data_IF_264435694619
#
_entry.id   IF_264435694619
#
_cell.length_a   1.000
_cell.length_b   1.000
_cell.length_c   1.000
_cell.angle_alpha   90.00
_cell.angle_beta   90.00
_cell.angle_gamma   90.00
#
_symmetry.space_group_name_H-M   'P 1'
#
loop_
_entity.id
_entity.type
_entity.pdbx_description
1 polymer ?
#
# COMPACT_ATOMS: atom_id res chain seq x y z
N UNK A 1 -24.98 0.23 -6.22
CA UNK A 1 -24.86 1.56 -6.36
C UNK A 1 -25.35 3.08 -5.29
N UNK A 2 -26.18 2.55 -4.82
CA UNK A 2 -26.80 3.22 -3.75
C UNK A 2 -26.44 3.44 -2.44
N UNK A 3 -25.64 1.89 -2.15
CA UNK A 3 -24.67 1.93 -1.04
C UNK A 3 -23.55 3.26 -0.75
N UNK A 4 -22.39 2.62 -1.98
CA UNK A 4 -21.51 3.47 -2.28
C UNK A 4 -21.98 5.16 -2.28
N UNK A 5 -23.02 5.32 -2.43
CA UNK A 5 -23.55 6.97 -2.35
C UNK A 5 -23.41 7.43 -1.50
N UNK A 6 -23.94 6.59 -0.28
CA UNK A 6 -24.28 7.09 1.24
C UNK A 6 -23.25 6.88 1.73
N UNK A 7 -21.86 6.08 1.62
CA UNK A 7 -20.51 6.04 2.46
C UNK A 7 -19.66 5.52 1.73
N UNK A 8 -18.33 5.50 1.55
CA UNK A 8 -17.34 4.63 1.50
C UNK A 8 -17.07 3.77 2.28
N UNK A 9 -16.75 2.45 1.15
CA UNK A 9 -16.34 1.44 1.21
C UNK A 9 -14.68 0.96 1.39
N UNK A 10 -14.02 0.07 1.75
CA UNK A 10 -12.53 -0.42 1.77
C UNK A 10 -12.58 -0.78 0.64
N UNK A 11 -13.47 -2.37 0.94
CA UNK A 11 -13.45 -3.42 -0.32
C UNK A 11 -14.70 -3.54 -0.63
N UNK A 12 -14.85 -4.51 -2.10
CA UNK A 12 -16.00 -4.53 -2.59
C UNK A 12 -16.09 -6.11 -2.93
N UNK A 13 -16.91 -6.86 -2.29
CA UNK A 13 -17.14 -8.34 -2.99
C UNK A 13 -18.22 -8.87 -3.77
N UNK A 14 -18.08 -9.41 -5.17
CA UNK A 14 -18.55 -9.61 -6.03
C UNK A 14 -18.89 -10.86 -6.41
N UNK A 15 -19.74 -11.60 -6.92
CA UNK A 15 -19.74 -12.95 -7.47
C UNK A 15 -19.39 -12.60 -9.00
N UNK A 16 -17.98 -13.70 -9.71
CA UNK A 16 -17.91 -13.19 -11.15
C UNK A 16 -19.36 -13.41 -12.38
N UNK A 17 -20.29 -14.69 -11.38
CA UNK A 17 -21.36 -14.69 -12.08
C UNK A 17 -23.07 -14.49 -11.36
N UNK A 18 -23.44 -13.56 -12.04
CA UNK A 18 -24.73 -12.96 -11.32
C UNK A 18 -26.13 -12.70 -12.30
N UNK A 19 -26.90 -13.29 -11.80
CA UNK A 19 -28.19 -12.50 -12.71
C UNK A 19 -28.08 -11.25 -13.23
N UNK A 20 -28.09 -10.89 -14.61
CA UNK A 20 -28.80 -9.32 -14.86
C UNK A 20 -27.44 -8.81 -15.29
N UNK A 21 -26.26 -9.01 -14.32
CA UNK A 21 -25.11 -8.27 -14.42
C UNK A 21 -24.34 -9.10 -14.06
N UNK A 22 -22.77 -9.02 -14.49
CA UNK A 22 -22.18 -9.50 -14.21
C UNK A 22 -20.80 -9.22 -13.47
N UNK A 23 -19.97 -9.90 -12.70
CA UNK A 23 -19.03 -8.88 -11.84
C UNK A 23 -17.75 -8.50 -12.80
N UNK A 24 -17.75 -8.39 -14.03
CA UNK A 24 -17.04 -7.74 -15.06
C UNK A 24 -17.34 -6.51 -15.49
N UNK A 25 -18.97 -6.84 -15.59
CA UNK A 25 -19.57 -5.09 -16.27
C UNK A 25 -20.06 -4.57 -14.67
N UNK A 26 -20.27 -5.18 -13.82
CA UNK A 26 -20.39 -4.45 -12.30
C UNK A 26 -19.04 -3.41 -12.49
N UNK A 27 -17.44 -4.09 -12.82
CA UNK A 27 -16.64 -3.37 -12.02
C UNK A 27 -16.14 -2.08 -13.37
N UNK A 28 -16.72 -2.70 -14.55
CA UNK A 28 -16.97 -1.56 -15.61
C UNK A 28 -17.82 -0.08 -14.81
N UNK A 29 -18.73 -0.31 -14.43
CA UNK A 29 -19.89 0.25 -14.30
C UNK A 29 -19.57 1.20 -12.50
N UNK A 30 -18.41 0.19 -12.03
CA UNK A 30 -18.08 0.94 -11.31
C UNK A 30 -16.99 2.19 -11.32
N UNK A 31 -16.30 1.76 -12.13
CA UNK A 31 -15.14 2.60 -13.35
C UNK A 31 -15.02 3.70 -13.61
N UNK A 32 -16.54 3.93 -14.20
CA UNK A 32 -17.09 4.75 -14.82
C UNK A 32 -17.90 5.51 -14.10
N UNK A 33 -18.40 5.17 -13.32
CA UNK A 33 -19.15 6.15 -12.48
C UNK A 33 -18.66 6.84 -11.58
N UNK A 34 -19.13 7.71 -11.30
CA UNK A 34 -18.53 9.50 -10.45
C UNK A 34 -19.37 9.00 -8.84
N UNK A 35 -19.71 7.93 -8.37
CA UNK A 35 -20.47 7.77 -7.18
C UNK A 35 -19.23 7.70 -5.78
N UNK A 36 -19.28 8.40 -4.69
CA UNK A 36 -18.91 7.82 -3.99
C UNK A 36 -17.26 7.44 -4.22
N UNK A 37 -16.51 6.29 -3.55
CA UNK A 37 -15.07 6.19 -4.14
C UNK A 37 -15.18 4.71 -4.81
N UNK A 38 -16.03 4.49 -6.00
CA UNK A 38 -16.76 3.75 -6.72
C UNK A 38 -15.61 3.49 -7.55
N UNK A 39 -14.83 4.60 -7.95
CA UNK A 39 -13.43 4.69 -8.82
C UNK A 39 -12.34 3.74 -8.34
N UNK A 40 -12.33 4.21 -6.69
CA UNK A 40 -11.35 3.62 -6.50
C UNK A 40 -10.98 2.20 -5.73
N UNK A 41 -12.17 1.81 -4.99
CA UNK A 41 -12.81 0.90 -4.22
C UNK A 41 -12.28 -0.43 -4.66
N UNK A 42 -10.88 -0.96 -3.60
CA UNK A 42 -10.53 -2.36 -4.09
C UNK A 42 -12.08 -3.57 -4.54
N UNK A 43 -11.83 -4.50 -5.82
CA UNK A 43 -13.00 -4.92 -5.82
C UNK A 43 -12.44 -6.10 -6.18
N UNK A 44 -12.86 -7.66 -5.05
CA UNK A 44 -12.41 -8.94 -5.27
C UNK A 44 -13.74 -9.56 -5.61
N UNK A 45 -13.32 -10.35 -6.59
CA UNK A 45 -14.65 -11.75 -6.97
C UNK A 45 -14.68 -12.57 -6.44
N UNK A 46 -15.52 -13.63 -6.63
CA UNK A 46 -16.05 -14.40 -5.94
C UNK A 46 -16.17 -15.90 -6.66
N UNK A 47 -15.90 -16.88 -7.05
CA UNK A 47 -16.25 -17.83 -7.92
C UNK A 47 -15.78 -18.81 -7.34
N UNK A 48 -17.13 -20.19 -8.31
CA UNK A 48 -17.05 -21.50 -8.12
C UNK A 48 -16.19 -22.57 -8.82
N UNK A 49 -15.50 -21.32 -10.26
CA UNK A 49 -14.98 -21.91 -11.37
C UNK A 49 -13.11 -22.18 -10.67
N UNK A 50 -12.83 -23.64 -10.84
CA UNK A 50 -11.00 -23.35 -10.50
C UNK A 50 -10.79 -23.23 -11.66
N UNK A 51 -11.31 -22.84 -13.22
CA UNK A 51 -10.48 -22.76 -14.36
C UNK A 51 -10.16 -21.02 -14.79
N UNK A 52 -10.64 -20.22 -13.36
CA UNK A 52 -10.57 -18.70 -13.50
C UNK A 52 -9.15 -18.09 -13.28
N UNK A 53 -8.90 -17.74 -14.77
CA UNK A 53 -7.33 -16.97 -14.39
C UNK A 53 -7.02 -16.23 -13.38
N UNK A 54 -6.29 -16.08 -12.59
CA UNK A 54 -5.91 -14.69 -11.77
C UNK A 54 -5.26 -13.73 -12.22
N UNK A 55 -4.42 -13.74 -13.33
CA UNK A 55 -3.84 -12.96 -14.08
C UNK A 55 -4.81 -12.09 -14.96
N UNK A 56 -5.38 -13.00 -15.52
CA UNK A 56 -6.58 -12.04 -16.18
C UNK A 56 -7.53 -10.85 -15.51
N UNK A 57 -7.31 -11.44 -14.59
CA UNK A 57 -8.66 -10.72 -13.44
C UNK A 57 -7.74 -9.62 -12.75
N UNK A 58 -6.49 -9.85 -12.80
CA UNK A 58 -5.73 -8.76 -12.47
C UNK A 58 -5.98 -7.93 -13.59
N UNK A 59 -5.50 -8.52 -15.01
CA UNK A 59 -5.53 -7.24 -15.48
C UNK A 59 -6.46 -6.88 -16.21
N UNK A 60 -8.06 -7.15 -15.88
CA UNK A 60 -9.06 -6.62 -16.12
C UNK A 60 -9.65 -5.68 -14.94
N UNK A 61 -8.26 -5.54 -14.04
CA UNK A 61 -8.66 -4.96 -12.34
C UNK A 61 -9.33 -4.97 -11.76
N UNK A 62 -9.32 -6.34 -11.22
CA UNK A 62 -9.74 -7.07 -10.11
C UNK A 62 -8.43 -7.28 -9.04
N UNK A 63 -8.71 -6.32 -8.11
CA UNK A 63 -8.12 -6.28 -6.51
C UNK A 63 -7.60 -7.56 -6.17
N UNK A 64 -8.36 -8.86 -6.18
CA UNK A 64 -7.90 -10.04 -6.14
C UNK A 64 -8.83 -11.00 -6.45
N UNK A 65 -9.05 -12.54 -6.06
CA UNK A 65 -9.96 -13.51 -6.34
C UNK A 65 -10.34 -14.77 -5.17
N UNK A 66 -11.40 -14.92 -4.86
CA UNK A 66 -11.68 -15.92 -3.64
C UNK A 66 -12.56 -17.26 -4.39
N UNK A 67 -11.78 -18.02 -4.07
CA UNK A 67 -12.45 -19.36 -5.03
C UNK A 67 -13.40 -20.16 -3.60
N UNK A 68 -14.57 -19.89 -4.33
CA UNK A 68 -15.87 -21.02 -3.26
C UNK A 68 -15.64 -22.24 -3.44
N UNK A 69 -15.78 -22.83 -2.16
CA UNK A 69 -15.93 -22.51 -0.96
C UNK A 69 -14.57 -21.97 -0.12
N UNK A 70 -14.57 -20.68 0.53
CA UNK A 70 -13.13 -19.89 0.93
C UNK A 70 -13.36 -19.70 2.31
N UNK A 71 -12.24 -19.70 3.41
CA UNK A 71 -12.51 -19.80 4.60
C UNK A 71 -12.56 -18.03 5.04
N UNK A 72 -12.63 -17.94 6.23
CA UNK A 72 -12.45 -16.80 6.97
C UNK A 72 -11.08 -16.37 6.82
N UNK A 73 -9.83 -16.91 6.91
CA UNK A 73 -8.34 -16.94 6.80
C UNK A 73 -8.03 -16.39 5.18
N UNK A 74 -8.74 -17.15 4.33
CA UNK A 74 -8.47 -16.35 2.78
C UNK A 74 -9.08 -15.28 2.90
N UNK A 75 -10.12 -15.13 3.23
CA UNK A 75 -10.80 -13.93 3.47
C UNK A 75 -10.15 -12.61 3.93
N UNK A 76 -9.77 -12.80 4.90
CA UNK A 76 -9.25 -11.43 5.88
C UNK A 76 -7.59 -11.45 5.30
N UNK A 77 -7.22 -12.68 4.44
CA UNK A 77 -5.76 -12.19 3.68
C UNK A 77 -5.80 -11.71 2.43
N UNK A 78 -6.70 -12.06 1.54
CA UNK A 78 -7.48 -10.59 0.61
C UNK A 78 -7.75 -9.18 0.93
N UNK A 79 -8.53 -9.20 1.95
CA UNK A 79 -9.39 -7.96 2.23
C UNK A 79 -7.92 -7.31 2.70
N UNK A 80 -6.72 -7.90 3.40
CA UNK A 80 -5.62 -7.14 4.25
C UNK A 80 -4.78 -6.53 2.97
N UNK A 81 -4.50 -7.92 1.96
CA UNK A 81 -3.81 -7.21 0.65
C UNK A 81 -4.41 -6.21 -0.07
N UNK A 82 -6.06 -5.69 0.38
CA UNK A 82 -7.06 -5.22 -0.70
C UNK A 82 -6.87 -3.85 0.23
N UNK A 83 -6.60 -3.49 1.41
CA UNK A 83 -6.15 -2.71 2.52
C UNK A 83 -5.08 -2.09 2.15
N UNK A 84 -3.96 -2.89 2.09
CA UNK A 84 -2.88 -2.62 1.66
C UNK A 84 -2.64 -1.44 0.63
N UNK A 85 -3.12 -2.47 -0.70
CA UNK A 85 -3.12 -1.44 -1.95
C UNK A 85 -3.92 -0.18 -2.12
N UNK A 86 -5.20 -0.27 -0.96
CA UNK A 86 -5.92 1.74 -1.08
C UNK A 86 -5.23 2.24 -0.20
N UNK A 87 -4.25 1.63 0.84
CA UNK A 87 -2.68 2.70 1.42
C UNK A 87 -1.77 2.62 0.83
N UNK A 88 -1.57 2.18 -0.34
CA UNK A 88 -0.47 2.52 -1.32
C UNK A 88 -0.23 4.30 -1.72
N UNK A 89 -1.51 4.64 -1.82
CA UNK A 89 -1.40 6.14 -2.75
C UNK A 89 -2.00 7.11 -1.59
N UNK A 90 -2.44 6.20 -0.18
CA UNK A 90 -2.40 7.66 0.79
C UNK A 90 -1.00 8.44 0.60
N UNK A 91 -1.20 10.06 0.40
CA UNK A 91 -0.03 11.02 0.80
C UNK A 91 0.51 10.78 2.99
N UNK A 92 1.48 10.85 2.99
CA UNK A 92 2.06 10.70 3.92
C UNK A 92 1.54 11.77 5.01
N UNK A 93 1.33 11.55 6.06
CA UNK A 93 0.45 12.21 7.04
C UNK A 93 1.01 12.76 8.06
N UNK A 94 1.25 14.09 7.89
CA UNK A 94 2.47 14.68 9.19
C UNK A 94 1.70 15.31 10.54
N UNK A 95 0.34 15.14 10.48
CA UNK A 95 -0.93 16.04 11.33
C UNK A 95 -0.14 15.14 12.70
N UNK A 96 -0.16 13.76 12.98
CA UNK A 96 0.45 13.47 14.35
C UNK A 96 1.59 13.31 14.73
N UNK A 97 2.34 13.68 13.78
CA UNK A 97 4.15 13.78 13.96
C UNK A 97 3.83 15.38 14.15
N UNK A 98 3.35 16.28 13.92
CA UNK A 98 3.19 17.77 14.05
C UNK A 98 2.84 17.93 15.65
N UNK A 99 1.79 17.31 16.09
CA UNK A 99 1.35 17.46 17.40
C UNK A 99 2.42 17.44 18.62
N UNK A 100 3.55 17.15 18.07
CA UNK A 100 4.37 17.02 19.62
C UNK A 100 5.58 17.88 19.85
N UNK A 101 5.62 19.10 19.10
CA UNK A 101 6.40 20.37 19.11
C UNK A 101 6.59 21.10 17.64
N UNK A 102 7.66 22.00 17.76
CA UNK A 102 7.89 22.95 16.63
C UNK A 102 7.92 22.21 15.11
N UNK A 103 6.79 22.29 14.22
CA UNK A 103 6.67 21.63 13.28
C UNK A 103 7.73 22.01 12.46
N UNK A 104 8.43 23.15 12.23
CA UNK A 104 9.80 23.36 11.25
C UNK A 104 10.54 22.33 11.73
N UNK A 105 11.01 22.45 13.10
CA UNK A 105 12.08 21.65 13.48
C UNK A 105 11.81 19.79 13.32
N UNK A 106 10.80 19.36 13.62
CA UNK A 106 10.45 18.07 13.56
C UNK A 106 10.55 17.75 11.99
N UNK A 107 9.85 18.79 11.33
CA UNK A 107 9.91 18.32 9.99
C UNK A 107 11.47 18.39 9.31
N UNK A 108 12.44 19.38 10.11
CA UNK A 108 13.54 19.13 9.36
C UNK A 108 14.83 17.63 10.37
N UNK A 109 14.28 17.44 11.17
CA UNK A 109 14.81 16.32 11.97
C UNK A 109 14.29 15.13 10.70
N UNK A 110 12.81 15.29 10.72
CA UNK A 110 12.45 13.85 9.67
C UNK A 110 13.10 13.93 8.64
N UNK A 111 13.46 14.61 7.82
CA UNK A 111 13.66 15.15 6.25
C UNK A 111 15.14 14.28 6.45
N UNK A 112 16.53 15.26 7.71
CA UNK A 112 17.53 15.06 8.00
C UNK A 112 17.92 13.00 8.38
N UNK A 113 16.69 12.75 8.71
CA UNK A 113 16.75 11.52 9.22
C UNK A 113 16.99 10.64 7.76
N UNK A 114 15.23 11.02 7.45
CA UNK A 114 14.87 10.18 6.62
C UNK A 114 16.02 10.01 5.06
N UNK A 115 16.90 11.00 4.77
CA UNK A 115 17.85 11.01 4.46
C UNK A 115 18.67 10.26 4.05
N UNK A 116 19.31 10.30 5.59
CA UNK A 116 20.50 9.16 6.16
C UNK A 116 20.12 8.07 5.76
N UNK A 117 19.30 7.88 6.18
CA UNK A 117 18.83 6.27 6.00
C UNK A 117 18.37 5.98 4.78
N UNK A 118 17.93 6.90 3.54
CA UNK A 118 17.97 6.58 2.19
C UNK A 118 19.12 6.08 1.01
N UNK A 119 20.10 6.99 2.60
CA UNK A 119 21.60 6.67 1.49
C UNK A 119 22.27 5.26 1.94
N UNK A 120 21.69 4.54 3.07
CA UNK A 120 22.29 3.36 3.69
C UNK A 120 21.23 2.14 3.39
N UNK A 121 20.27 2.23 2.97
CA UNK A 121 19.32 1.24 2.66
C UNK A 121 19.34 0.96 0.76
N UNK A 122 20.09 2.32 0.14
CA UNK A 122 20.25 2.19 -1.32
C UNK A 122 21.91 1.48 -1.46
N UNK A 123 22.92 1.38 -0.62
CA UNK A 123 24.11 0.67 -0.34
C UNK A 123 23.74 -0.61 0.09
N UNK A 124 23.34 -0.84 0.93
CA UNK A 124 22.98 -2.05 1.73
C UNK A 124 22.18 -3.14 0.54
N UNK A 125 21.11 -2.39 -0.17
CA UNK A 125 20.27 -2.82 -1.80
C UNK A 125 21.14 -3.42 -2.73
N UNK A 126 22.03 -2.43 -2.85
CA UNK A 126 23.37 -2.58 -4.19
C UNK A 126 24.30 -4.25 -3.98
N UNK A 127 24.54 -4.07 -2.30
CA UNK A 127 25.56 -5.13 -1.45
C UNK A 127 24.93 -6.38 -1.26
N UNK A 128 23.48 -6.26 -1.53
CA UNK A 128 22.56 -7.48 -1.28
C UNK A 128 22.56 -8.02 0.45
N UNK A 129 23.31 -6.67 1.50
CA UNK A 129 23.19 -7.03 2.17
C UNK A 129 22.19 -7.05 3.75
N UNK A 130 21.20 -8.47 3.45
CA UNK A 130 20.36 -8.63 3.90
C UNK A 130 20.05 -8.22 5.33
N UNK A 131 21.29 -8.59 6.32
CA UNK A 131 20.81 -8.13 7.60
C UNK A 131 21.17 -6.69 7.88
N UNK A 132 21.17 -5.67 7.32
CA UNK A 132 21.89 -3.95 7.23
C UNK A 132 20.07 -4.18 6.94
N UNK A 133 19.81 -4.05 5.57
CA UNK A 133 18.29 -3.88 5.12
C UNK A 133 17.29 -4.60 6.53
N UNK A 134 17.45 -5.39 7.03
CA UNK A 134 16.36 -5.48 8.36
C UNK A 134 16.32 -4.79 9.43
N UNK A 135 17.86 -4.50 9.57
CA UNK A 135 17.98 -3.65 11.27
C UNK A 135 17.25 -1.85 10.43
N UNK A 136 17.62 -1.24 9.35
CA UNK A 136 17.35 -0.60 8.87
C UNK A 136 15.67 -0.60 8.30
N UNK A 137 15.09 -1.46 8.34
CA UNK A 137 13.75 -1.20 8.20
C UNK A 137 13.04 -1.08 9.44
N UNK A 138 13.38 -2.09 10.28
CA UNK A 138 12.82 -2.07 12.00
C UNK A 138 13.09 -0.89 12.20
N UNK A 139 14.32 0.20 11.98
CA UNK A 139 14.35 1.65 13.11
C UNK A 139 13.73 2.74 11.95
N UNK A 140 12.79 2.17 11.00
CA UNK A 140 12.21 3.00 10.20
C UNK A 140 10.68 3.03 10.34
N UNK A 141 10.19 2.02 10.78
CA UNK A 141 9.23 1.59 10.88
C UNK A 141 8.19 2.10 11.80
N UNK A 142 8.90 2.72 13.05
CA UNK A 142 8.01 3.75 14.01
C UNK A 142 7.65 5.22 13.32
N UNK A 143 8.58 5.38 13.12
CA UNK A 143 8.30 6.54 12.05
C UNK A 143 7.69 6.70 11.03
N UNK A 144 7.61 5.83 9.97
CA UNK A 144 6.77 5.74 9.25
C UNK A 144 5.91 5.03 9.34
N UNK A 145 5.00 4.43 10.16
CA UNK A 145 4.00 3.64 10.87
C UNK A 145 2.97 5.42 11.36
N UNK A 146 3.82 6.28 12.24
CA UNK A 146 2.92 7.51 12.37
C UNK A 146 2.59 8.29 11.50
N UNK A 147 3.69 8.11 10.34
CA UNK A 147 3.15 9.20 8.80
C UNK A 147 2.12 8.41 8.44
N UNK A 148 1.94 6.94 8.52
CA UNK A 148 0.81 6.10 7.98
C UNK A 148 1.02 5.98 6.32
N UNK A 149 2.67 5.46 6.32
CA UNK A 149 3.37 5.19 5.34
C UNK A 149 4.31 4.43 5.35
N UNK A 150 4.52 3.37 5.92
CA UNK A 150 5.26 2.41 6.30
C UNK A 150 5.01 0.56 5.89
N UNK A 151 4.19 0.77 4.36
CA UNK A 151 3.86 -0.05 3.97
C UNK A 151 5.04 -0.68 3.20
N UNK A 152 5.71 -0.31 2.23
CA UNK A 152 7.04 -0.33 1.84
C UNK A 152 8.01 -1.30 2.42
N UNK A 153 8.18 -0.69 3.83
CA UNK A 153 9.23 -1.37 4.94
C UNK A 153 8.21 -2.34 5.17
N UNK A 154 6.94 -2.96 5.49
CA UNK A 154 6.56 -4.07 6.06
C UNK A 154 6.31 -5.40 5.14
N UNK A 155 6.56 -4.42 3.73
CA UNK A 155 6.50 -5.82 2.48
C UNK A 155 8.11 -6.15 2.71
N UNK A 156 9.07 -5.34 2.78
CA UNK A 156 10.72 -5.60 2.35
C UNK A 156 10.77 -6.56 3.68
N UNK A 157 10.14 -6.28 5.11
CA UNK A 157 10.83 -6.95 5.91
C UNK A 157 10.26 -8.53 6.03
N UNK A 158 8.60 -9.04 4.99
CA UNK A 158 7.95 -10.35 4.87
C UNK A 158 9.08 -10.73 4.03
N UNK A 159 9.33 -10.26 2.88
CA UNK A 159 10.60 -10.78 1.64
C UNK A 159 11.80 -11.22 2.86
N UNK A 160 12.88 -10.27 3.54
CA UNK A 160 13.64 -10.72 4.18
C UNK A 160 13.40 -11.81 5.15
N UNK A 161 12.22 -12.23 5.73
CA UNK A 161 11.76 -12.97 6.56
C UNK A 161 10.95 -14.29 6.49
N UNK A 162 10.74 -14.36 4.76
CA UNK A 162 10.54 -15.81 4.44
C UNK A 162 10.77 -16.29 4.35
N UNK A 163 10.83 -18.03 4.72
CA UNK A 163 11.28 -19.05 4.06
C UNK A 163 11.26 -19.82 3.17
N UNK A 164 10.60 -19.24 1.84
CA UNK A 164 10.79 -19.19 0.54
C UNK A 164 11.42 -18.33 -0.22
N UNK A 165 12.70 -18.96 -0.19
CA UNK A 165 13.90 -18.15 -1.09
C UNK A 165 13.35 -17.31 -2.28
N UNK A 166 12.79 -15.77 -1.33
CA UNK A 166 12.61 -14.33 -2.56
C UNK A 166 13.63 -14.13 -3.15
N UNK A 167 12.93 -14.14 -4.30
CA UNK A 167 14.67 -14.19 -5.72
C UNK A 167 15.25 -12.19 -5.53
N UNK A 168 16.48 -12.12 -5.78
CA UNK A 168 17.03 -11.09 -6.13
C UNK A 168 16.40 -9.91 -6.55
N UNK A 169 15.58 -10.44 -7.52
CA UNK A 169 14.78 -8.82 -7.86
C UNK A 169 13.09 -9.09 -7.30
N UNK A 170 13.18 -9.77 -6.77
CA UNK A 170 11.67 -9.07 -5.40
C UNK A 170 12.01 -8.16 -5.08
N UNK A 171 13.70 -8.70 -4.31
CA UNK A 171 13.81 -7.78 -2.97
C UNK A 171 14.34 -6.67 -3.45
N UNK A 172 14.83 -6.74 -4.83
CA UNK A 172 15.30 -5.26 -5.17
C UNK A 172 14.15 -4.48 -6.04
N UNK A 173 13.11 -4.65 -5.78
CA UNK A 173 11.57 -4.51 -6.20
C UNK A 173 11.39 -3.43 -5.08
N UNK A 174 11.69 -4.02 -4.08
CA UNK A 174 10.59 -3.96 -2.98
C UNK A 174 11.24 -3.14 -1.89
N UNK A 175 13.27 -3.00 -2.14
CA UNK A 175 13.95 -1.90 -1.69
C UNK A 175 13.75 -0.54 -2.85
N UNK A 176 13.37 -0.66 -3.89
CA UNK A 176 12.79 0.37 -4.98
C UNK A 176 11.81 0.97 -4.13
N UNK A 177 10.78 0.60 -3.72
CA UNK A 177 9.08 0.90 -3.62
C UNK A 177 9.62 1.70 -1.58
N UNK A 178 10.89 1.09 -1.10
CA UNK A 178 11.02 1.91 -0.15
C UNK A 178 11.74 3.68 0.24
N UNK A 179 12.79 3.34 -1.33
CA UNK A 179 13.51 4.44 -1.54
C UNK A 179 12.51 5.18 -2.34
N UNK A 180 11.59 4.81 -2.74
CA UNK A 180 10.61 6.00 -3.66
C UNK A 180 9.55 6.56 -2.58
N UNK A 181 9.31 5.76 -1.60
CA UNK A 181 8.32 6.50 -0.66
C UNK A 181 9.04 7.13 0.56
N UNK A 182 10.82 6.42 0.78
CA UNK A 182 11.20 7.78 0.89
C UNK A 182 11.26 9.16 0.92
N UNK A 183 11.74 8.88 -0.77
CA UNK A 183 11.52 10.03 -1.57
C UNK A 183 10.38 11.61 -2.09
N UNK A 184 9.14 10.37 -1.36
CA UNK A 184 7.82 11.26 -1.63
C UNK A 184 7.68 11.68 -0.28
N UNK A 185 7.85 11.11 0.88
CA UNK A 185 8.08 11.88 2.40
C UNK A 185 9.08 12.99 2.53
N UNK A 186 10.24 12.45 1.99
CA UNK A 186 11.22 13.84 2.19
C UNK A 186 10.23 15.32 0.75
N UNK A 187 10.19 15.14 0.03
CA UNK A 187 9.59 15.71 -0.95
C UNK A 187 8.36 16.91 -0.24
N UNK A 188 7.39 15.84 0.42
CA UNK A 188 6.36 16.53 0.97
C UNK A 188 6.54 17.16 2.42
N UNK A 189 7.35 16.53 3.31
CA UNK A 189 7.77 16.88 4.64
C UNK A 189 8.69 18.35 4.11
N UNK A 190 9.55 18.58 3.32
CA UNK A 190 9.60 20.12 2.19
C UNK A 190 8.92 21.06 2.00
N UNK A 191 7.48 20.71 1.54
CA UNK A 191 6.51 21.73 1.33
C UNK A 191 5.81 21.64 2.54
N UNK A 192 5.45 20.65 3.07
CA UNK A 192 4.92 21.34 4.49
C UNK A 192 5.64 22.67 5.64
N UNK A 193 6.90 21.67 5.53
CA UNK A 193 8.08 22.80 6.46
C UNK A 193 8.06 24.13 5.75
N UNK A 194 8.12 24.58 4.42
CA UNK A 194 7.90 25.99 4.13
C UNK A 194 6.86 26.72 4.54
N UNK A 195 5.40 25.97 4.64
CA UNK A 195 4.38 26.60 5.26
C UNK A 195 4.63 27.59 6.71
N UNK A 196 5.48 26.74 7.70
CA UNK A 196 5.60 27.20 8.67
C UNK A 196 7.04 28.39 8.73
N UNK A 197 7.82 28.15 7.62
CA UNK A 197 8.90 29.11 7.55
C UNK A 197 8.53 30.41 7.28
N UNK A 198 7.36 30.73 6.50
CA UNK A 198 6.68 31.88 5.75
C UNK A 198 5.62 32.49 6.85
N UNK A 199 5.30 32.36 7.93
CA UNK A 199 4.13 32.61 8.50
C UNK A 199 4.83 32.66 9.81
#
# INVERSE_FOLDING_TARGET
>A
MEMIRRKEYSLLLTDLNMPEINGFELLELLRTSNVGNSKTIPVVVTTASDNCDKEELTERGFAGCLFKPFSTLELMKVSDKCAMKGKLNEKPDFTSLLSYGNESVILEKLIAETEKKMQVIRKAGLKKDLQELDALTHHLRSSWEILRADQPLRELYKLLHCDDTSDDKTISNAVKAVLDKGSEIIRLAKEERRKYENG
#
